data_IF_267275343228
#
_entry.id   IF_267275343228
#
_cell.length_a   1.000
_cell.length_b   1.000
_cell.length_c   1.000
_cell.angle_alpha   90.00
_cell.angle_beta   90.00
_cell.angle_gamma   90.00
#
_symmetry.space_group_name_H-M   'P 1'
#
loop_
_entity.id
_entity.type
_entity.pdbx_description
1 polymer ?
#
# COMPACT_ATOMS: atom_id res chain seq x y z
N UNK A 1 9.08 -0.23 15.26
CA UNK A 1 10.28 -0.21 14.60
C UNK A 1 10.78 -0.39 13.57
N UNK A 2 10.76 -1.67 13.31
CA UNK A 2 10.91 -2.52 12.03
C UNK A 2 10.85 -1.73 10.78
N UNK A 3 8.98 -1.78 10.70
CA UNK A 3 8.42 -1.56 9.95
C UNK A 3 8.81 0.21 9.28
N UNK A 4 9.04 0.97 10.55
CA UNK A 4 9.35 2.41 10.28
C UNK A 4 10.91 2.39 9.37
N UNK A 5 11.72 1.81 10.18
CA UNK A 5 13.08 2.30 9.29
C UNK A 5 12.99 1.11 7.97
N UNK A 6 12.18 0.01 7.71
CA UNK A 6 12.35 -0.25 6.32
C UNK A 6 11.41 0.45 5.48
N UNK A 7 10.43 1.64 5.81
CA UNK A 7 10.20 2.27 5.18
C UNK A 7 10.41 3.67 4.83
N UNK A 8 11.74 3.84 5.84
CA UNK A 8 12.75 4.61 5.79
C UNK A 8 13.90 4.14 4.64
N UNK A 9 14.41 3.38 4.57
CA UNK A 9 15.24 2.51 3.43
C UNK A 9 14.50 2.79 2.16
N UNK A 10 13.76 2.49 2.14
CA UNK A 10 12.14 2.65 0.83
C UNK A 10 12.36 4.35 0.35
N UNK A 11 11.82 4.78 1.15
CA UNK A 11 12.11 6.39 1.03
C UNK A 11 13.66 6.26 0.15
N UNK A 12 15.05 6.40 0.67
CA UNK A 12 16.38 6.56 0.33
C UNK A 12 16.71 5.94 -1.60
N UNK A 13 15.80 4.61 -1.72
CA UNK A 13 15.68 4.27 -2.42
C UNK A 13 14.73 5.15 -4.14
N UNK A 14 13.56 5.55 -3.41
CA UNK A 14 12.59 5.86 -4.30
C UNK A 14 11.50 7.08 -4.35
N UNK A 15 11.99 8.12 -4.96
CA UNK A 15 11.20 9.33 -4.85
C UNK A 15 10.11 9.37 -5.85
N UNK A 16 8.83 10.31 -5.27
CA UNK A 16 7.65 10.25 -5.68
C UNK A 16 7.54 10.99 -7.21
N UNK A 17 7.03 10.65 -8.28
CA UNK A 17 7.24 11.11 -9.30
C UNK A 17 5.61 10.68 -10.19
N UNK A 18 5.38 11.73 -10.48
CA UNK A 18 3.82 10.97 -11.68
C UNK A 18 4.36 10.60 -12.86
N UNK A 19 3.27 9.33 -12.86
CA UNK A 19 3.35 8.32 -14.19
C UNK A 19 2.51 7.91 -14.72
N UNK A 20 2.24 7.28 -15.77
CA UNK A 20 1.14 6.91 -16.41
C UNK A 20 0.40 5.57 -15.41
N UNK A 21 -0.80 5.27 -15.62
CA UNK A 21 -1.55 3.91 -14.97
C UNK A 21 -1.16 2.85 -14.72
N UNK A 22 0.00 2.25 -15.51
CA UNK A 22 0.54 1.02 -15.12
C UNK A 22 1.33 1.37 -13.84
N UNK A 23 1.55 -0.02 -12.81
CA UNK A 23 2.50 -0.27 -11.78
C UNK A 23 3.94 -0.85 -11.96
N UNK A 24 5.08 -0.08 -12.06
CA UNK A 24 6.26 -0.56 -12.14
C UNK A 24 6.63 -1.92 -11.15
N UNK A 25 7.27 -2.71 -11.44
CA UNK A 25 7.99 -3.80 -10.27
C UNK A 25 8.76 -3.31 -9.48
N UNK A 26 8.82 -3.66 -8.35
CA UNK A 26 9.44 -3.26 -7.05
C UNK A 26 11.24 -3.02 -8.11
N UNK A 27 11.39 -3.96 -8.39
CA UNK A 27 13.03 -3.48 -8.58
C UNK A 27 13.41 -3.20 -9.93
N UNK A 28 12.52 -2.47 -10.71
CA UNK A 28 12.32 -1.09 -11.63
C UNK A 28 12.09 -0.24 -11.14
N UNK A 29 11.30 -0.15 -9.37
CA UNK A 29 11.18 1.47 -9.16
C UNK A 29 12.96 1.69 -8.66
N UNK A 30 13.48 0.33 -7.79
CA UNK A 30 14.71 0.78 -7.58
C UNK A 30 15.84 1.15 -8.73
N UNK A 31 15.75 0.68 -9.44
CA UNK A 31 16.83 0.81 -10.55
C UNK A 31 16.30 2.39 -11.15
N UNK A 32 14.90 2.92 -11.23
CA UNK A 32 14.99 3.86 -11.78
C UNK A 32 15.18 5.47 -11.08
N UNK A 33 14.61 4.73 -9.90
CA UNK A 33 14.53 5.94 -8.25
C UNK A 33 13.08 6.76 -8.58
N UNK A 34 12.19 6.14 -8.90
CA UNK A 34 11.23 6.82 -8.91
C UNK A 34 10.02 5.62 -9.06
N UNK A 35 8.63 6.21 -8.23
CA UNK A 35 7.66 5.85 -8.61
C UNK A 35 6.13 6.89 -8.20
N UNK A 36 5.57 6.63 -8.84
CA UNK A 36 3.69 7.43 -8.21
C UNK A 36 3.83 6.42 -6.80
N UNK A 37 2.33 6.54 -6.45
CA UNK A 37 1.84 5.90 -4.99
C UNK A 37 1.17 4.00 -5.28
N UNK A 38 1.29 3.84 -6.13
CA UNK A 38 1.27 2.03 -7.13
C UNK A 38 2.62 1.58 -6.94
N UNK A 39 3.39 2.35 -7.46
CA UNK A 39 4.98 1.66 -7.35
C UNK A 39 5.77 1.59 -5.96
N UNK A 40 5.43 2.72 -5.24
CA UNK A 40 6.00 3.28 -3.95
C UNK A 40 5.26 2.35 -3.10
N UNK A 41 4.08 1.73 -2.86
CA UNK A 41 3.87 0.77 -2.18
C UNK A 41 3.45 -0.79 -2.60
N UNK A 42 3.49 -0.88 -4.23
CA UNK A 42 4.98 -2.13 -4.74
C UNK A 42 5.69 -2.50 -4.16
N UNK A 43 6.60 -1.45 -3.69
CA UNK A 43 7.97 -1.70 -3.19
C UNK A 43 7.92 -1.91 -1.99
N UNK A 44 7.24 -1.12 -1.36
CA UNK A 44 7.55 -1.11 0.03
C UNK A 44 6.75 -2.48 1.01
N UNK A 45 5.64 -2.44 0.26
CA UNK A 45 5.11 -4.06 0.68
C UNK A 45 6.00 -5.20 0.35
N UNK A 46 6.68 -4.92 -1.34
CA UNK A 46 7.92 -5.86 -1.40
C UNK A 46 9.23 -6.42 -0.36
N UNK A 47 9.72 -4.90 -0.14
CA UNK A 47 10.79 -4.60 1.02
C UNK A 47 10.23 -5.26 2.36
N UNK A 48 9.39 -5.19 3.03
CA UNK A 48 8.79 -5.28 4.29
C UNK A 48 8.47 -6.87 4.55
N UNK A 49 8.07 -7.48 3.01
CA UNK A 49 7.92 -8.83 3.09
C UNK A 49 9.45 -9.87 3.43
N UNK A 50 10.23 -9.09 2.62
CA UNK A 50 11.45 -9.63 2.38
C UNK A 50 12.10 -9.63 3.64
N UNK A 51 11.88 -9.04 4.49
CA UNK A 51 12.12 -9.01 6.09
C UNK A 51 11.24 -9.51 7.01
N UNK A 52 10.09 -10.14 6.14
CA UNK A 52 9.31 -11.86 7.16
C UNK A 52 8.43 -10.62 7.69
N UNK A 53 8.12 -9.39 7.23
CA UNK A 53 7.01 -8.47 7.69
C UNK A 53 5.22 -8.66 6.57
N UNK A 54 4.69 -9.21 7.40
CA UNK A 54 3.52 -9.37 6.18
C UNK A 54 2.73 -7.68 6.02
N UNK A 55 2.79 -7.84 5.11
CA UNK A 55 1.94 -6.59 4.35
C UNK A 55 1.28 -6.56 3.15
N UNK A 56 0.49 -5.45 3.13
CA UNK A 56 -0.66 -5.18 2.08
C UNK A 56 -0.64 -4.06 1.33
N UNK A 57 -1.07 -4.05 0.39
CA UNK A 57 -0.99 -2.59 -0.87
C UNK A 57 -2.48 -2.44 -0.11
N UNK A 58 -2.95 -1.10 0.09
CA UNK A 58 -4.57 -0.75 0.01
C UNK A 58 -4.69 0.34 -1.06
N UNK A 59 -5.24 -0.17 -1.80
CA UNK A 59 -5.97 0.54 -3.02
C UNK A 59 -7.12 1.66 -3.15
N UNK A 60 -7.67 2.43 -3.53
CA UNK A 60 -8.87 3.47 -3.57
C UNK A 60 -8.83 3.62 -5.23
N UNK A 61 -9.41 2.86 -6.13
CA UNK A 61 -9.62 3.57 -6.97
C UNK A 61 -10.76 5.19 -7.44
N UNK A 62 -10.97 5.61 -6.73
CA UNK A 62 -11.54 7.01 -7.13
C UNK A 62 -11.02 7.77 -5.69
N UNK A 63 -10.26 8.97 -5.64
CA UNK A 63 -9.82 9.33 -4.39
C UNK A 63 -11.00 10.78 -3.89
N UNK A 64 -11.55 10.85 -2.62
CA UNK A 64 -12.14 11.35 -2.24
C UNK A 64 -12.36 12.69 -2.43
N UNK A 65 -11.25 13.49 -3.03
CA UNK A 65 -10.86 15.05 -3.73
C UNK A 65 -10.69 15.37 -5.30
N UNK A 66 -9.70 14.59 -5.87
CA UNK A 66 -9.46 14.28 -6.75
C UNK A 66 -9.97 13.08 -8.29
N UNK A 67 -9.65 13.64 -9.10
CA UNK A 67 -10.20 12.42 -10.45
C UNK A 67 -9.14 11.31 -10.63
N UNK A 68 -8.47 11.02 -9.64
CA UNK A 68 -7.18 10.26 -9.50
C UNK A 68 -7.41 8.96 -8.33
N UNK A 69 -6.26 7.69 -8.64
CA UNK A 69 -6.37 7.00 -7.49
C UNK A 69 -5.37 7.19 -5.97
N UNK A 70 -5.47 6.46 -5.22
CA UNK A 70 -4.30 6.16 -4.44
C UNK A 70 -4.12 4.99 -3.82
N UNK A 71 -2.78 5.12 -3.54
CA UNK A 71 -1.90 3.73 -2.47
C UNK A 71 -1.55 3.82 -1.52
N UNK A 72 -1.61 2.90 -1.02
CA UNK A 72 -0.56 3.10 0.99
C UNK A 72 -0.79 1.95 1.05
N UNK A 73 0.13 1.58 2.20
CA UNK A 73 0.71 0.00 2.57
C UNK A 73 0.05 0.01 4.13
N UNK A 74 -0.46 -1.49 4.35
CA UNK A 74 -0.57 -2.06 5.63
C UNK A 74 0.27 -2.80 6.03
N UNK A 75 0.94 -2.96 7.03
CA UNK A 75 1.84 -3.72 7.65
C UNK A 75 0.80 -4.56 9.52
N UNK A 76 1.54 -5.47 8.99
CA UNK A 76 0.84 -6.85 10.26
C UNK A 76 2.03 -6.63 11.64
N UNK A 77 1.22 -5.76 12.58
CA UNK A 77 2.16 -5.90 13.97
C UNK A 77 1.45 -6.38 15.10
N UNK A 78 2.11 -7.23 15.97
CA UNK A 78 1.40 -6.72 17.53
C UNK A 78 -0.50 -7.24 17.18
N UNK A 79 -0.71 -8.12 16.30
CA UNK A 79 -2.10 -8.33 16.07
C UNK A 79 -2.87 -7.20 15.51
N UNK A 80 -2.70 -6.55 14.48
CA UNK A 80 -3.04 -5.04 14.21
C UNK A 80 -2.38 -4.78 12.84
N UNK A 81 -3.47 -4.50 11.58
CA UNK A 81 -2.81 -3.63 10.97
C UNK A 81 -2.57 -2.35 11.01
N UNK A 82 -1.42 -1.77 10.34
CA UNK A 82 -1.04 -0.44 10.68
C UNK A 82 -0.86 0.36 9.12
N UNK A 83 -1.64 1.23 9.26
CA UNK A 83 -1.27 1.91 8.11
C UNK A 83 0.12 3.41 8.14
N UNK A 84 0.38 3.17 6.69
CA UNK A 84 1.40 4.51 6.50
C UNK A 84 1.69 4.93 5.53
N UNK A 85 2.48 5.52 4.90
CA UNK A 85 2.67 6.46 3.50
C UNK A 85 3.63 5.77 2.93
N UNK A 86 3.79 4.99 1.61
CA UNK A 86 4.70 4.23 1.07
C UNK A 86 6.13 5.01 0.71
N UNK A 87 7.11 4.70 0.70
CA UNK A 87 8.33 5.42 0.60
C UNK A 87 7.99 7.09 1.12
N UNK A 88 6.97 7.16 1.91
CA UNK A 88 6.86 8.65 2.62
C UNK A 88 7.04 8.13 4.35
N UNK A 89 8.29 8.59 4.63
CA UNK A 89 8.05 8.35 6.18
C UNK A 89 7.59 8.80 7.13
N UNK A 90 6.98 8.82 8.06
CA UNK A 90 6.48 9.42 9.09
C UNK A 90 7.29 8.62 10.59
N UNK A 91 7.36 10.17 11.77
CA UNK A 91 7.48 9.05 12.71
C UNK A 91 6.88 8.34 13.42
N UNK A 92 5.65 7.79 13.51
CA UNK A 92 4.70 7.13 13.85
C UNK A 92 3.89 6.25 12.73
N UNK A 93 3.82 4.59 13.28
CA UNK A 93 2.51 4.35 12.22
C UNK A 93 0.94 5.07 12.29
N UNK A 94 0.19 4.76 11.35
CA UNK A 94 -0.96 4.79 11.55
C UNK A 94 -1.46 6.78 11.20
N UNK A 95 -0.18 6.93 10.41
CA UNK A 95 0.04 8.58 10.06
C UNK A 95 0.15 8.21 8.64
N UNK A 96 -0.13 9.31 7.85
CA UNK A 96 -0.10 10.31 6.35
C UNK A 96 -0.74 11.03 6.34
N UNK A 97 0.26 12.29 5.35
CA UNK A 97 -1.25 13.53 4.50
C UNK A 97 -1.94 12.90 4.25
N UNK A 98 -2.52 11.71 3.97
CA UNK A 98 -3.96 11.30 3.48
C UNK A 98 -4.61 10.68 4.63
N UNK A 99 -4.42 10.73 5.57
CA UNK A 99 -5.78 9.72 6.49
C UNK A 99 -7.08 10.57 6.30
N UNK A 100 -7.07 12.05 6.52
CA UNK A 100 -8.47 13.29 6.18
C UNK A 100 -9.19 12.69 4.85
N UNK A 101 -8.58 12.41 3.52
CA UNK A 101 -9.24 12.12 2.32
C UNK A 101 -9.25 10.33 2.62
N UNK A 102 -8.61 9.92 2.88
CA UNK A 102 -9.04 8.19 3.20
C UNK A 102 -10.67 8.37 3.94
N UNK A 103 -10.06 8.81 4.95
CA UNK A 103 -11.86 8.45 5.60
C UNK A 103 -13.05 9.24 5.15
N UNK A 104 -12.63 9.92 4.01
CA UNK A 104 -14.10 10.17 2.69
C UNK A 104 -14.06 8.93 1.85
N UNK A 105 -12.99 8.27 1.52
CA UNK A 105 -13.11 7.42 0.51
C UNK A 105 -14.42 6.39 0.60
N UNK A 106 -14.87 6.11 -0.57
CA UNK A 106 -15.88 5.25 -0.56
C UNK A 106 -15.40 3.77 -0.91
N UNK A 107 -14.24 3.60 -1.27
CA UNK A 107 -13.92 2.16 -1.33
C UNK A 107 -12.57 2.52 -1.15
N UNK A 108 -12.20 1.43 -0.70
CA UNK A 108 -10.57 1.25 -0.25
C UNK A 108 -10.69 -0.53 -0.37
N UNK A 109 -9.17 -1.09 -0.87
CA UNK A 109 -9.15 -2.90 -1.27
C UNK A 109 -8.06 -2.82 -1.52
N UNK A 110 -8.00 -4.20 -0.71
CA UNK A 110 -6.57 -5.27 -1.11
C UNK A 110 -6.98 -6.45 -1.72
N UNK A 111 -6.09 -7.06 -2.02
CA UNK A 111 -5.82 -8.22 -3.04
C UNK A 111 -5.20 -9.27 -1.61
N UNK A 112 -6.35 -10.62 -1.38
CA UNK A 112 -5.54 -11.56 -0.77
C UNK A 112 -5.37 -12.41 -1.57
N UNK A 113 -4.32 -13.41 -1.42
CA UNK A 113 -3.95 -14.58 -2.50
C UNK A 113 -4.56 -15.69 -2.02
N UNK A 114 -5.59 -16.17 -2.91
CA UNK A 114 -6.35 -17.28 -2.42
C UNK A 114 -7.58 -17.28 -2.07
N UNK A 115 -8.36 -17.85 -1.60
CA UNK A 115 -9.74 -18.03 -0.89
C UNK A 115 -9.72 -17.49 0.35
N UNK A 116 -10.49 -16.22 0.27
CA UNK A 116 -10.74 -15.48 1.63
C UNK A 116 -11.79 -15.43 2.43
N UNK A 117 -11.37 -16.03 4.15
CA UNK A 117 -12.60 -16.77 4.61
C UNK A 117 -13.10 -15.88 5.75
N UNK A 118 -12.28 -14.50 5.69
CA UNK A 118 -12.54 -14.12 7.12
C UNK A 118 -13.45 -13.10 7.17
N UNK A 119 -13.95 -11.81 8.18
CA UNK A 119 -15.35 -11.14 8.03
C UNK A 119 -15.36 -9.99 6.74
N UNK A 120 -14.22 -9.68 6.47
CA UNK A 120 -14.05 -8.81 5.24
C UNK A 120 -14.99 -8.80 3.75
N UNK A 121 -15.55 -8.10 3.47
CA UNK A 121 -16.59 -7.90 2.43
C UNK A 121 -15.63 -8.61 1.15
N UNK A 122 -16.26 -9.65 0.44
CA UNK A 122 -15.56 -9.77 -0.74
C UNK A 122 -16.02 -9.26 -1.87
N UNK A 123 -15.55 -8.24 -2.72
CA UNK A 123 -15.51 -7.70 -3.66
C UNK A 123 -15.74 -8.92 -5.24
N UNK A 124 -14.45 -9.49 -5.38
CA UNK A 124 -14.12 -10.04 -6.41
C UNK A 124 -13.38 -11.64 -5.72
N UNK A 125 -13.81 -13.24 -6.18
CA UNK A 125 -13.49 -13.40 -6.24
C UNK A 125 -12.77 -14.69 -7.23
N UNK A 126 -11.81 -14.94 -7.57
CA UNK A 126 -11.02 -15.87 -8.50
C UNK A 126 -10.12 -17.07 -8.45
N UNK A 127 -9.66 -17.88 -9.19
CA UNK A 127 -8.96 -18.75 -9.05
C UNK A 127 -7.89 -18.87 -7.92
N UNK A 128 -7.25 -17.37 -8.68
CA UNK A 128 -6.06 -16.98 -7.71
C UNK A 128 -5.62 -16.29 -6.49
N UNK A 129 -6.83 -15.23 -5.88
CA UNK A 129 -7.04 -13.95 -5.13
C UNK A 129 -8.39 -13.78 -5.37
N UNK A 130 -8.92 -13.16 -4.11
CA UNK A 130 -9.59 -12.40 -3.41
C UNK A 130 -9.30 -11.12 -3.42
N UNK A 131 -10.46 -9.79 -4.25
CA UNK A 131 -10.70 -8.80 -3.61
C UNK A 131 -11.43 -8.29 -2.56
N UNK A 132 -10.93 -7.71 -1.41
CA UNK A 132 -11.96 -7.77 -0.19
C UNK A 132 -11.87 -5.94 -0.32
N UNK A 133 -13.06 -5.68 0.76
CA UNK A 133 -12.88 -4.34 1.33
C UNK A 133 -12.56 -4.21 2.47
N UNK A 134 -11.63 -3.23 2.65
CA UNK A 134 -11.32 -2.56 4.10
C UNK A 134 -11.72 -1.33 4.41
N UNK A 135 -12.47 -0.73 3.61
CA UNK A 135 -13.31 0.41 4.02
C UNK A 135 -13.84 0.43 5.86
#
# INVERSE_FOLDING_TARGET
DAILEVNHWCHEKVVYRPSDARTSSPLASVKTAYGRCGEESTFTVAALRAVGIPARQVYTPRWAHTDDNHAWVEAWADGHWYFFGACEPEPVLNLGWFNSPASRGMLMHTKVFGRYNGPEEIMLETPNYTEINVT
#
